data_IF_934943674197
#
_entry.id   IF_934943674197
#
_cell.length_a   1.000
_cell.length_b   1.000
_cell.length_c   1.000
_cell.angle_alpha   90.00
_cell.angle_beta   90.00
_cell.angle_gamma   90.00
#
_symmetry.space_group_name_H-M   'P 1'
#
loop_
_entity.id
_entity.type
_entity.pdbx_description
1 polymer ?
#
# COMPACT_ATOMS: atom_id res chain seq x y z
N UNK A 1 -12.06 -48.32 -16.31
CA UNK A 1 -10.96 -47.46 -16.88
C UNK A 1 -12.02 -45.70 -16.54
N UNK A 2 -11.56 -45.61 -16.20
CA UNK A 2 -10.86 -43.91 -16.21
C UNK A 2 -10.77 -43.17 -14.68
N UNK A 3 -9.27 -42.63 -14.77
CA UNK A 3 -8.65 -42.35 -13.90
C UNK A 3 -9.03 -40.53 -13.78
N UNK A 4 -9.81 -40.32 -13.22
CA UNK A 4 -10.09 -38.87 -12.78
C UNK A 4 -8.70 -37.93 -12.20
N UNK A 5 -7.60 -37.28 -12.99
CA UNK A 5 -6.48 -36.72 -11.98
C UNK A 5 -7.01 -35.37 -12.05
N UNK A 6 -7.09 -34.96 -10.94
CA UNK A 6 -6.97 -33.94 -10.17
C UNK A 6 -5.40 -32.81 -11.08
N UNK A 7 -5.82 -31.89 -11.52
CA UNK A 7 -4.69 -30.82 -11.85
C UNK A 7 -4.69 -29.78 -10.62
N UNK A 8 -3.52 -29.79 -10.02
CA UNK A 8 -3.15 -28.94 -9.51
C UNK A 8 -2.77 -27.68 -9.57
N UNK A 9 -3.85 -26.44 -9.00
CA UNK A 9 -3.26 -25.04 -9.12
C UNK A 9 -1.95 -24.96 -8.97
N UNK A 10 -1.29 -24.55 -9.87
CA UNK A 10 -0.14 -24.10 -9.39
C UNK A 10 0.19 -22.97 -9.16
N UNK A 11 1.08 -22.13 -8.03
CA UNK A 11 1.10 -21.26 -7.41
C UNK A 11 1.84 -20.03 -8.05
N UNK A 12 1.29 -18.64 -8.37
CA UNK A 12 1.90 -17.82 -8.64
C UNK A 12 3.43 -17.33 -8.39
N UNK A 13 4.09 -18.16 -8.69
CA UNK A 13 5.57 -17.84 -8.71
C UNK A 13 6.52 -17.47 -9.94
N UNK A 14 6.10 -16.89 -10.83
CA UNK A 14 6.90 -16.77 -11.63
C UNK A 14 6.06 -15.15 -12.35
N UNK A 15 6.84 -13.68 -11.84
CA UNK A 15 6.92 -12.74 -12.35
C UNK A 15 7.89 -12.10 -11.35
N UNK A 16 8.90 -12.30 -11.33
CA UNK A 16 10.19 -10.96 -10.80
C UNK A 16 11.36 -11.97 -10.85
N UNK A 17 11.70 -11.81 -12.46
CA UNK A 17 13.16 -11.82 -12.76
C UNK A 17 13.38 -11.28 -14.26
N UNK A 18 14.05 -10.22 -14.01
CA UNK A 18 14.76 -9.25 -15.50
C UNK A 18 13.89 -8.20 -16.15
N UNK A 19 14.17 -6.86 -15.33
CA UNK A 19 14.08 -5.47 -16.10
C UNK A 19 15.69 -5.39 -15.31
N UNK A 20 16.84 -5.76 -15.48
CA UNK A 20 18.04 -5.03 -15.60
C UNK A 20 18.09 -4.30 -16.85
N UNK A 21 18.34 -2.88 -16.32
CA UNK A 21 18.60 -1.67 -17.56
C UNK A 21 19.53 -1.32 -16.95
N UNK A 22 20.97 -1.56 -18.08
CA UNK A 22 22.00 -1.51 -17.68
C UNK A 22 22.49 0.50 -17.72
N UNK A 23 22.90 1.07 -17.01
CA UNK A 23 23.34 2.14 -16.74
C UNK A 23 24.52 2.27 -18.19
N UNK A 24 24.03 3.65 -19.60
CA UNK A 24 25.25 4.34 -20.00
C UNK A 24 25.04 5.56 -20.20
N UNK A 25 25.40 6.26 -19.28
CA UNK A 25 25.66 7.62 -19.39
C UNK A 25 25.79 7.79 -21.10
N UNK A 26 25.01 8.91 -21.37
CA UNK A 26 24.39 9.60 -22.47
C UNK A 26 25.37 10.87 -21.25
N UNK A 27 26.61 11.53 -21.80
CA UNK A 27 27.67 12.69 -21.21
C UNK A 27 26.65 13.98 -22.26
N UNK A 28 26.78 15.53 -21.49
CA UNK A 28 26.94 16.85 -22.32
C UNK A 28 25.65 16.88 -23.63
N UNK A 29 25.05 17.72 -23.62
CA UNK A 29 25.53 19.12 -23.18
C UNK A 29 24.78 20.71 -23.52
N UNK A 30 25.12 21.35 -22.36
CA UNK A 30 24.00 22.95 -22.43
C UNK A 30 24.23 23.66 -23.34
N UNK A 31 23.04 24.65 -23.55
CA UNK A 31 22.76 25.75 -24.51
C UNK A 31 21.76 25.03 -25.15
N UNK A 32 20.58 26.13 -25.52
CA UNK A 32 20.49 27.35 -25.74
C UNK A 32 18.81 28.05 -25.64
N UNK A 33 18.25 28.38 -25.02
CA UNK A 33 17.13 28.86 -25.18
C UNK A 33 16.89 30.24 -26.18
N UNK A 34 16.12 30.25 -27.30
CA UNK A 34 15.08 31.53 -27.51
C UNK A 34 14.09 31.90 -26.99
N UNK A 35 14.01 33.21 -26.00
CA UNK A 35 12.48 33.56 -26.37
C UNK A 35 11.70 33.85 -27.56
N UNK A 36 10.23 33.36 -26.90
CA UNK A 36 9.00 34.23 -27.63
C UNK A 36 8.08 34.95 -27.00
N UNK A 37 8.25 36.42 -26.76
CA UNK A 37 7.37 37.10 -27.21
C UNK A 37 5.85 36.42 -26.04
N UNK A 38 5.10 37.14 -25.39
CA UNK A 38 4.11 36.81 -24.71
C UNK A 38 2.98 38.45 -25.24
N UNK A 39 2.34 38.62 -26.18
CA UNK A 39 1.55 39.57 -26.48
C UNK A 39 0.42 39.09 -25.77
N UNK A 40 -0.23 40.86 -25.10
CA UNK A 40 -1.18 41.03 -24.54
C UNK A 40 -2.52 41.31 -25.13
N UNK A 41 -3.25 40.34 -24.82
CA UNK A 41 -4.75 40.84 -25.58
C UNK A 41 -6.15 40.80 -24.14
N UNK A 42 -6.25 42.04 -24.07
CA UNK A 42 -7.17 42.34 -23.13
C UNK A 42 -8.96 41.94 -23.82
N UNK A 43 -9.36 41.17 -23.21
CA UNK A 43 -11.12 41.24 -23.38
C UNK A 43 -12.38 40.81 -22.26
N UNK A 44 -12.96 41.77 -22.27
CA UNK A 44 -13.96 42.12 -21.41
C UNK A 44 -15.13 40.60 -20.89
N UNK A 45 -15.25 41.00 -19.72
CA UNK A 45 -16.51 39.96 -19.05
C UNK A 45 -17.79 40.12 -20.09
N UNK A 46 -18.25 39.20 -19.85
CA UNK A 46 -19.97 38.63 -20.21
C UNK A 46 -20.12 37.27 -19.42
N UNK A 47 -20.96 38.04 -18.47
CA UNK A 47 -21.73 36.85 -17.55
C UNK A 47 -22.59 35.55 -18.44
N UNK A 48 -22.39 34.26 -18.08
CA UNK A 48 -23.73 33.61 -18.07
C UNK A 48 -23.35 32.21 -16.99
N UNK A 49 -24.69 32.37 -16.48
CA UNK A 49 -24.99 31.48 -15.67
C UNK A 49 -25.45 30.10 -16.12
N UNK A 50 -24.28 29.00 -16.41
CA UNK A 50 -24.66 27.42 -16.85
C UNK A 50 -24.43 26.75 -15.62
N UNK A 51 -24.78 25.76 -15.15
CA UNK A 51 -25.37 25.13 -14.36
C UNK A 51 -24.45 23.81 -15.05
N UNK A 52 -22.57 23.58 -14.53
CA UNK A 52 -22.05 22.72 -15.29
C UNK A 52 -22.14 21.41 -14.33
N UNK A 53 -22.77 20.55 -14.30
CA UNK A 53 -22.95 19.31 -13.96
C UNK A 53 -21.32 18.59 -14.09
N UNK A 54 -19.90 18.96 -13.00
CA UNK A 54 -19.03 18.07 -13.34
C UNK A 54 -19.34 16.79 -12.14
N UNK A 55 -19.85 15.71 -13.31
CA UNK A 55 -19.36 14.59 -13.13
C UNK A 55 -17.72 13.76 -13.12
N UNK A 56 -17.26 14.08 -12.28
CA UNK A 56 -15.80 13.91 -11.59
C UNK A 56 -15.60 13.32 -10.60
N UNK A 57 -15.51 12.16 -10.37
CA UNK A 57 -15.54 11.65 -8.13
C UNK A 57 -14.28 12.59 -7.74
N UNK A 58 -14.98 13.55 -6.60
CA UNK A 58 -14.12 14.39 -6.14
C UNK A 58 -12.66 13.11 -5.36
N UNK A 59 -11.92 13.71 -5.26
CA UNK A 59 -10.80 13.05 -4.20
C UNK A 59 -11.64 13.05 -2.90
N UNK A 60 -12.89 13.94 -2.21
CA UNK A 60 -13.15 13.79 -1.28
C UNK A 60 -14.39 12.34 -1.32
N UNK A 61 -15.09 12.29 -2.33
CA UNK A 61 -16.27 11.16 -3.05
C UNK A 61 -15.45 9.83 -2.50
N UNK A 62 -14.32 9.68 -3.66
CA UNK A 62 -13.07 8.37 -3.52
C UNK A 62 -13.27 8.00 -1.68
N UNK A 63 -12.59 9.01 -1.26
CA UNK A 63 -12.26 8.71 0.14
C UNK A 63 -13.25 8.42 0.84
N UNK A 64 -14.38 8.70 0.89
CA UNK A 64 -15.77 8.59 1.61
C UNK A 64 -16.35 7.08 1.04
N UNK A 65 -16.33 6.89 -0.43
CA UNK A 65 -17.21 5.46 -1.09
C UNK A 65 -15.85 4.27 -0.67
N UNK A 66 -14.64 4.58 -0.35
CA UNK A 66 -13.81 3.49 -0.15
C UNK A 66 -13.63 2.97 1.41
N UNK A 67 -14.27 4.32 2.31
CA UNK A 67 -14.20 3.97 3.55
C UNK A 67 -15.65 3.58 4.00
N UNK A 68 -16.33 4.10 3.46
CA UNK A 68 -18.28 3.30 3.33
C UNK A 68 -17.87 1.50 3.34
N UNK A 69 -16.90 1.10 2.25
CA UNK A 69 -16.97 0.07 1.49
C UNK A 69 -16.35 -0.93 2.44
N UNK A 70 -15.18 -0.55 3.44
CA UNK A 70 -14.21 -0.92 4.45
C UNK A 70 -15.58 -1.13 5.36
N UNK A 71 -16.71 -0.08 6.00
CA UNK A 71 -17.30 -0.16 7.49
C UNK A 71 -18.40 -1.12 6.97
N UNK A 72 -18.45 -1.40 5.93
CA UNK A 72 -19.93 -2.44 5.40
C UNK A 72 -19.19 -3.79 5.00
N UNK A 73 -17.96 -3.70 5.29
CA UNK A 73 -17.07 -5.01 5.11
C UNK A 73 -17.36 -5.94 6.49
N UNK A 74 -16.44 -6.69 6.68
CA UNK A 74 -16.24 -7.87 7.58
C UNK A 74 -15.34 -7.11 8.94
N UNK A 75 -14.73 -6.09 8.50
CA UNK A 75 -13.42 -5.80 9.20
C UNK A 75 -13.97 -4.51 10.43
N UNK A 76 -13.91 -4.72 11.85
CA UNK A 76 -14.17 -3.81 12.85
C UNK A 76 -12.90 -2.19 12.95
N UNK A 77 -14.40 -1.25 12.61
CA UNK A 77 -13.68 0.07 12.10
C UNK A 77 -13.51 0.97 13.19
N UNK A 78 -12.78 1.59 13.57
CA UNK A 78 -13.08 2.58 14.61
C UNK A 78 -12.57 4.05 14.13
N UNK A 79 -13.43 5.09 13.82
CA UNK A 79 -13.04 6.42 13.75
C UNK A 79 -12.15 7.38 14.66
N UNK A 80 -11.53 7.86 14.40
CA UNK A 80 -10.51 9.09 15.28
C UNK A 80 -11.44 10.18 15.05
N UNK A 81 -11.90 10.79 16.15
CA UNK A 81 -12.13 12.51 15.90
C UNK A 81 -13.10 12.43 15.18
N UNK A 82 -14.21 11.46 14.94
CA UNK A 82 -15.12 11.72 13.85
C UNK A 82 -15.07 11.93 11.93
N UNK A 83 -13.44 11.74 12.11
CA UNK A 83 -12.89 12.43 10.98
C UNK A 83 -12.47 11.64 9.62
N UNK A 84 -12.81 11.35 8.63
CA UNK A 84 -12.61 10.13 7.80
C UNK A 84 -10.96 10.22 7.15
N UNK A 85 -10.00 10.91 7.66
CA UNK A 85 -8.50 10.81 7.38
C UNK A 85 -8.06 10.06 7.71
N UNK A 86 -8.00 9.43 9.54
CA UNK A 86 -7.28 8.53 10.33
C UNK A 86 -8.32 7.73 10.58
N UNK A 87 -8.30 6.44 10.82
CA UNK A 87 -9.12 5.43 11.60
C UNK A 87 -8.17 4.29 11.49
N UNK A 88 -8.78 3.19 12.40
CA UNK A 88 -8.42 2.26 12.66
C UNK A 88 -9.53 0.99 12.56
N UNK A 89 -8.28 -0.08 12.16
CA UNK A 89 -9.08 -1.33 11.80
C UNK A 89 -8.54 -2.54 12.05
N UNK A 90 -9.44 -3.61 12.89
CA UNK A 90 -8.80 -4.85 13.36
C UNK A 90 -8.39 -5.65 12.34
N UNK A 91 -7.48 -6.21 11.99
CA UNK A 91 -6.74 -6.98 11.11
C UNK A 91 -5.79 -8.86 12.39
N UNK A 92 -6.61 -9.29 11.15
CA UNK A 92 -6.59 -10.88 11.68
C UNK A 92 -5.82 -11.23 11.07
N UNK A 93 -3.97 -11.85 11.43
CA UNK A 93 -3.21 -12.68 10.72
C UNK A 93 -3.88 -13.44 10.29
N UNK A 94 -2.65 -13.27 8.43
CA UNK A 94 -3.28 -14.10 7.47
C UNK A 94 -3.31 -15.92 7.66
N UNK A 95 -4.21 -17.08 7.36
CA UNK A 95 -3.80 -18.61 7.58
C UNK A 95 -2.53 -18.67 6.46
N UNK A 96 -1.59 -19.81 7.18
CA UNK A 96 -0.48 -19.60 6.37
C UNK A 96 0.40 -19.10 6.44
N UNK A 97 0.48 -18.00 7.61
CA UNK A 97 1.32 -17.67 7.74
C UNK A 97 1.82 -17.21 9.25
N UNK A 98 3.46 -17.01 9.65
CA UNK A 98 3.57 -17.55 11.21
C UNK A 98 2.57 -16.23 12.10
N UNK A 99 1.90 -15.70 11.44
CA UNK A 99 1.18 -14.28 11.99
C UNK A 99 -0.15 -14.62 12.33
N UNK A 100 -0.29 -16.24 11.64
CA UNK A 100 -2.14 -16.85 12.02
C UNK A 100 -2.50 -16.84 13.68
N UNK A 101 -3.62 -16.20 13.75
CA UNK A 101 -4.04 -16.49 15.32
C UNK A 101 -3.97 -14.71 15.49
N UNK A 102 -2.97 -13.83 15.28
CA UNK A 102 -2.52 -12.75 16.17
C UNK A 102 -4.01 -11.71 15.71
N UNK A 103 -3.78 -10.75 16.79
CA UNK A 103 -4.99 -10.12 15.79
C UNK A 103 -4.57 -8.44 16.20
N UNK A 104 -4.18 -7.56 14.91
CA UNK A 104 -3.53 -6.13 15.24
C UNK A 104 -4.87 -5.15 15.19
N UNK A 105 -4.79 -4.29 15.76
CA UNK A 105 -5.18 -2.79 15.47
C UNK A 105 -4.28 -1.59 14.69
N UNK A 106 -4.46 -1.79 13.64
CA UNK A 106 -3.92 -1.11 12.19
C UNK A 106 -4.19 0.53 12.12
N UNK A 107 -3.15 1.30 12.33
CA UNK A 107 -3.98 2.37 11.75
C UNK A 107 -3.43 2.80 10.66
N UNK A 108 -4.95 3.94 9.89
CA UNK A 108 -4.97 4.02 8.65
C UNK A 108 -5.35 5.46 8.56
N UNK A 109 -3.69 5.82 7.63
CA UNK A 109 -4.08 7.40 7.10
C UNK A 109 -4.09 7.67 5.71
N UNK A 110 -5.21 8.53 5.14
CA UNK A 110 -5.46 8.71 3.95
C UNK A 110 -4.53 10.29 3.88
N UNK A 111 -3.60 10.16 2.57
CA UNK A 111 -3.05 11.31 2.53
C UNK A 111 -4.54 12.70 1.76
N UNK A 112 -4.35 13.84 1.35
CA UNK A 112 -4.86 14.39 0.43
C UNK A 112 -5.25 14.46 -0.21
N UNK A 113 -4.00 13.63 -1.07
CA UNK A 113 -3.82 13.52 -2.47
C UNK A 113 -4.78 11.81 -2.66
N UNK A 114 -4.93 10.97 -1.68
CA UNK A 114 -5.86 9.63 -1.94
C UNK A 114 -6.99 9.73 -3.25
N UNK A 115 -7.07 8.93 -4.05
CA UNK A 115 -6.21 7.38 -3.74
C UNK A 115 -4.95 7.25 -4.76
N UNK A 116 -4.51 8.89 -5.96
CA UNK A 116 -3.38 8.82 -6.38
C UNK A 116 -2.13 8.75 -5.08
N UNK A 117 -2.20 8.96 -4.09
CA UNK A 117 -0.83 8.70 -3.21
C UNK A 117 -1.41 7.65 -2.32
N UNK A 118 -0.81 6.62 -1.96
CA UNK A 118 -1.07 5.70 -0.88
C UNK A 118 -1.86 5.89 0.35
N UNK A 119 -2.52 4.97 1.03
CA UNK A 119 -2.53 5.09 2.47
C UNK A 119 -1.15 5.20 3.08
N UNK A 120 -1.09 5.77 4.27
CA UNK A 120 -0.52 5.34 5.27
C UNK A 120 -0.63 4.33 6.03
N UNK A 121 0.04 3.06 6.77
CA UNK A 121 -0.05 2.10 7.54
C UNK A 121 0.44 1.77 8.30
N UNK A 122 0.19 1.40 9.79
CA UNK A 122 0.80 1.26 10.89
C UNK A 122 0.39 0.44 11.96
N UNK A 123 1.29 -0.67 12.37
CA UNK A 123 0.43 -1.37 13.55
C UNK A 123 0.55 -0.66 14.98
N UNK A 124 -0.71 -0.38 15.71
CA UNK A 124 -0.45 -0.39 16.80
C UNK A 124 0.01 -0.67 18.07
N UNK A 125 -0.15 -2.47 18.27
CA UNK A 125 0.07 -3.13 18.49
C UNK A 125 0.92 -4.13 17.94
N UNK A 126 2.19 -4.06 18.65
CA UNK A 126 3.64 -4.69 18.16
C UNK A 126 3.12 -6.01 17.24
N UNK A 127 4.47 -6.18 16.45
CA UNK A 127 4.68 -6.73 15.64
C UNK A 127 5.98 -6.98 14.95
N UNK A 128 6.49 -8.25 14.63
CA UNK A 128 7.72 -8.84 14.52
C UNK A 128 7.97 -8.82 13.28
N UNK A 129 7.99 -7.96 12.20
CA UNK A 129 8.04 -8.12 10.79
C UNK A 129 9.54 -7.31 10.22
N UNK A 130 10.24 -7.77 9.16
CA UNK A 130 11.29 -6.94 8.67
C UNK A 130 10.49 -5.67 7.92
N UNK A 131 9.61 -5.29 7.55
CA UNK A 131 9.73 -4.01 6.76
C UNK A 131 8.54 -3.53 7.47
N UNK A 132 8.71 -3.60 9.13
CA UNK A 132 7.88 -3.31 10.18
C UNK A 132 8.66 -2.16 11.07
N UNK A 133 8.99 -0.92 11.09
CA UNK A 133 9.05 -0.06 12.47
C UNK A 133 9.12 -0.37 13.59
N UNK A 134 9.88 -0.79 14.41
CA UNK A 134 9.43 -1.54 15.61
C UNK A 134 9.47 -0.98 16.62
N UNK A 135 9.92 0.84 16.45
CA UNK A 135 8.90 1.89 17.70
C UNK A 135 7.95 2.31 17.23
N UNK A 136 7.65 2.68 15.97
CA UNK A 136 5.99 3.42 15.67
C UNK A 136 5.11 2.23 15.15
N UNK A 137 5.65 1.20 14.73
CA UNK A 137 4.81 -0.12 14.24
C UNK A 137 4.55 0.57 12.51
N UNK A 138 5.51 1.44 11.76
CA UNK A 138 5.38 1.86 10.72
C UNK A 138 5.56 1.01 9.35
N UNK A 139 4.47 0.30 8.92
CA UNK A 139 4.80 -0.11 7.41
C UNK A 139 5.72 0.82 6.56
N UNK A 140 6.90 0.31 5.95
CA UNK A 140 7.89 0.94 4.98
C UNK A 140 6.86 1.67 4.04
N UNK A 141 7.02 3.04 3.79
CA UNK A 141 6.51 3.39 2.55
C UNK A 141 6.44 2.60 0.98
N UNK A 142 7.79 2.76 0.91
CA UNK A 142 8.51 2.52 -0.59
C UNK A 142 7.80 0.67 -0.82
N UNK A 143 7.42 0.01 0.13
CA UNK A 143 6.77 -1.42 -0.07
C UNK A 143 5.65 -0.75 -0.24
N UNK A 144 5.01 -0.36 -0.07
CA UNK A 144 3.42 -0.12 0.55
C UNK A 144 3.18 0.36 -1.24
N UNK A 145 4.21 1.32 -1.70
CA UNK A 145 4.11 2.09 -3.23
C UNK A 145 4.85 1.17 -4.30
N UNK A 146 5.24 -0.33 -4.08
CA UNK A 146 5.19 -0.64 -5.05
C UNK A 146 4.26 -1.80 -5.24
N UNK A 147 2.92 -1.71 -4.00
CA UNK A 147 1.64 -2.48 -4.49
C UNK A 147 0.68 -1.50 -5.17
N UNK A 148 1.17 -0.44 -4.73
CA UNK A 148 -0.68 0.58 -4.68
C UNK A 148 -0.57 1.38 -6.03
N UNK A 149 -1.73 1.25 -6.01
CA UNK A 149 -2.61 1.77 -7.71
C UNK A 149 -3.80 2.41 -6.66
N UNK A 150 -3.55 3.57 -7.65
CA UNK A 150 -5.15 4.32 -7.99
C UNK A 150 -6.53 3.29 -7.90
N UNK A 151 -6.70 2.23 -8.24
CA UNK A 151 -7.36 1.33 -8.78
C UNK A 151 -7.66 0.51 -7.37
N UNK A 152 -6.99 0.39 -6.96
CA UNK A 152 -7.20 -0.10 -4.99
C UNK A 152 -8.23 0.37 -4.19
N UNK A 153 -8.85 -0.28 -3.63
CA UNK A 153 -9.48 0.37 -2.43
C UNK A 153 -8.79 0.14 -0.98
N UNK A 154 -9.46 0.61 -0.06
CA UNK A 154 -9.25 -0.04 1.30
C UNK A 154 -9.22 -1.06 1.72
N UNK A 155 -10.12 -2.20 0.95
CA UNK A 155 -10.40 -3.28 0.89
C UNK A 155 -9.57 -4.30 0.92
N UNK A 156 -8.78 -3.98 -0.18
CA UNK A 156 -7.59 -4.35 -0.78
C UNK A 156 -6.55 -4.77 -0.22
N UNK A 157 -6.25 -3.13 0.90
CA UNK A 157 -5.14 -3.24 2.40
C UNK A 157 -5.40 -4.36 2.77
N UNK A 158 -6.43 -4.95 3.08
CA UNK A 158 -6.44 -5.55 4.24
C UNK A 158 -6.63 -7.43 3.56
N UNK A 159 -7.19 -7.60 2.65
CA UNK A 159 -7.37 -8.35 1.48
C UNK A 159 -6.53 -9.05 0.81
N UNK A 160 -5.62 -7.97 0.34
CA UNK A 160 -4.27 -8.38 -0.61
C UNK A 160 -3.79 -8.00 -0.07
N UNK A 161 -3.10 -6.43 0.41
CA UNK A 161 -1.44 -6.18 0.57
C UNK A 161 -0.49 -6.76 1.50
N UNK A 162 -2.02 -6.24 2.98
CA UNK A 162 -1.39 -6.52 3.88
C UNK A 162 -0.88 -7.85 4.28
N UNK A 163 -1.74 -9.17 3.50
CA UNK A 163 -1.80 -10.30 3.53
C UNK A 163 -0.18 -11.01 3.01
N UNK A 164 -0.06 -10.14 2.03
CA UNK A 164 1.05 -11.04 0.63
C UNK A 164 2.16 -10.16 1.38
N UNK A 165 2.53 -9.17 1.79
CA UNK A 165 3.70 -8.50 2.86
C UNK A 165 3.67 -9.33 4.28
N UNK A 166 3.06 -9.80 4.59
CA UNK A 166 3.01 -10.33 6.00
C UNK A 166 3.73 -12.33 5.15
N UNK A 167 3.12 -12.85 4.41
CA UNK A 167 3.96 -13.80 3.91
C UNK A 167 4.86 -13.41 3.19
N UNK A 168 5.20 -12.62 2.44
CA UNK A 168 6.25 -12.43 1.71
C UNK A 168 7.25 -11.46 2.25
N UNK A 169 8.11 -11.48 3.34
CA UNK A 169 8.34 -9.69 3.48
C UNK A 169 9.93 -9.31 2.40
N UNK A 170 9.87 -8.52 2.24
CA UNK A 170 11.22 -8.39 1.28
C UNK A 170 12.18 -7.44 2.54
N UNK A 171 13.52 -8.46 2.33
CA UNK A 171 14.70 -8.18 3.47
C UNK A 171 15.58 -7.66 2.68
N UNK A 172 15.35 -6.95 0.99
CA UNK A 172 16.76 -6.22 0.11
C UNK A 172 16.81 -4.47 1.06
N UNK A 173 15.75 -4.05 1.62
CA UNK A 173 15.85 -2.63 2.31
C UNK A 173 14.70 -2.82 4.05
N UNK A 174 14.91 -3.23 5.08
CA UNK A 174 14.19 -3.44 6.36
C UNK A 174 14.27 -2.46 6.84
N UNK A 175 13.09 -2.30 7.52
CA UNK A 175 13.04 -1.14 8.52
C UNK A 175 13.45 -1.96 10.24
N UNK A 176 12.82 -3.32 10.16
CA UNK A 176 13.59 -3.98 11.18
C UNK A 176 14.45 -4.81 10.64
N UNK A 177 15.94 -4.70 11.03
CA UNK A 177 16.85 -5.42 10.40
C UNK A 177 17.35 -6.60 11.41
N UNK A 178 17.38 -6.67 12.52
CA UNK A 178 17.32 -8.03 13.08
C UNK A 178 15.96 -8.84 13.07
N UNK A 179 15.28 -8.71 12.32
CA UNK A 179 13.89 -9.72 11.98
C UNK A 179 14.39 -10.07 10.72
N UNK A 180 14.75 -9.17 9.50
CA UNK A 180 15.28 -9.45 8.40
C UNK A 180 16.36 -10.80 8.40
N UNK A 181 17.76 -10.49 9.23
CA UNK A 181 18.51 -11.02 9.41
C UNK A 181 18.47 -12.50 10.13
N UNK A 182 17.19 -12.65 11.13
CA UNK A 182 16.94 -13.29 11.28
C UNK A 182 16.50 -14.42 10.43
N UNK A 183 15.06 -13.80 10.07
CA UNK A 183 14.55 -14.99 8.80
C UNK A 183 15.20 -15.17 7.71
N UNK A 184 16.41 -14.37 7.10
CA UNK A 184 17.31 -14.84 6.25
C UNK A 184 18.19 -16.45 6.90
N UNK A 185 19.32 -16.26 7.98
CA UNK A 185 19.94 -16.74 8.46
C UNK A 185 19.04 -18.05 9.11
N UNK A 186 17.87 -18.41 9.59
CA UNK A 186 16.87 -19.15 10.92
C UNK A 186 15.61 -18.46 10.73
N UNK A 187 15.13 -19.21 9.26
CA UNK A 187 13.48 -19.15 9.72
C UNK A 187 12.62 -19.97 10.54
N UNK A 188 13.00 -21.18 10.87
CA UNK A 188 12.32 -21.89 12.53
C UNK A 188 11.98 -20.93 13.52
N UNK A 189 13.69 -20.20 14.32
CA UNK A 189 13.57 -19.50 15.00
C UNK A 189 12.48 -17.71 14.89
N UNK A 190 12.93 -17.80 13.90
CA UNK A 190 11.92 -15.72 13.08
C UNK A 190 10.52 -16.34 13.45
N UNK A 191 9.90 -17.71 13.03
CA UNK A 191 9.05 -17.77 12.89
C UNK A 191 8.29 -18.23 14.59
N UNK A 192 9.21 -18.64 15.34
CA UNK A 192 8.80 -18.99 16.92
C UNK A 192 8.66 -17.36 17.19
N UNK A 193 9.85 -16.64 17.04
CA UNK A 193 10.06 -14.93 17.57
C UNK A 193 8.63 -14.58 17.04
N UNK A 194 7.92 -14.43 15.82
CA UNK A 194 6.96 -14.02 15.40
C UNK A 194 5.95 -14.27 16.29
N UNK A 195 5.66 -15.82 16.60
CA UNK A 195 4.33 -16.16 17.52
C UNK A 195 4.73 -15.90 18.92
N UNK A 196 5.61 -14.90 19.88
CA UNK A 196 6.11 -14.46 21.13
C UNK A 196 6.12 -15.89 21.59
N UNK A 197 7.08 -17.03 20.98
CA UNK A 197 6.84 -18.25 21.66
C UNK A 197 8.56 -17.68 21.58
N UNK A 198 9.04 -17.18 23.06
CA UNK A 198 10.18 -16.58 23.54
C UNK A 198 10.94 -17.99 24.58
#
# INVERSE_FOLDING_TARGET
FCLLLSEPILPLQVAQAKFSLNPLLSLSLSLLIPEKQVTKEKKTQHTHKGKNRKTMSSPSKRREMDLMKLMMSDYKVEMINDGMQEFYVHFHGPNESPYHGGVWKVRVELPDAYPYKSPSIGFINKIYHPNVDEMSGSVCLDVINQTWSPMFDLVNVFEVFLPQLLLYPNPSDPLNGEAAALMMRDRATYEQRVKGID
#
